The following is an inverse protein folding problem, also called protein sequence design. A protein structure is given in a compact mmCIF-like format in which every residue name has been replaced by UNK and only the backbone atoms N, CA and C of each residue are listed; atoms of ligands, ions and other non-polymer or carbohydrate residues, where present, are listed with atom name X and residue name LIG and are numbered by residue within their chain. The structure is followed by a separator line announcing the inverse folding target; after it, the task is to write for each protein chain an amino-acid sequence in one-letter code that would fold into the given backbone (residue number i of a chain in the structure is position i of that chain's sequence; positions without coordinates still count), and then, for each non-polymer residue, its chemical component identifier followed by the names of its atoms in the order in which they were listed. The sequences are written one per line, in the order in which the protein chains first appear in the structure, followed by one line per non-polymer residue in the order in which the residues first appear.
data_IF_667021408171
#
_entry.id   IF_667021408171
#
_cell.length_a   1.000
_cell.length_b   1.000
_cell.length_c   1.000
_cell.angle_alpha   90.00
_cell.angle_beta   90.00
_cell.angle_gamma   90.00
#
_symmetry.space_group_name_H-M   'P 1'
#
loop_
_entity.id
_entity.type
_entity.pdbx_description
1 polymer ?
#
# COMPACT_ATOMS: atom_id res chain seq x y z
N UNK A 1 -48.58 -4.54 -20.06
CA UNK A 1 -47.41 -5.66 -21.01
C UNK A 1 -45.64 -4.53 -21.18
N UNK A 2 -44.96 -5.04 -19.63
CA UNK A 2 -43.58 -4.08 -19.87
C UNK A 2 -42.86 -4.92 -21.04
N UNK A 3 -41.99 -4.00 -21.40
CA UNK A 3 -40.63 -4.17 -22.75
C UNK A 3 -39.70 -4.61 -21.80
N UNK A 4 -39.55 -6.33 -21.66
CA UNK A 4 -37.88 -6.24 -21.91
C UNK A 4 -37.30 -5.50 -22.37
N UNK A 5 -36.46 -4.88 -21.92
CA UNK A 5 -34.83 -4.44 -22.54
C UNK A 5 -33.90 -5.69 -22.28
N UNK A 6 -33.68 -6.13 -23.73
CA UNK A 6 -32.26 -6.36 -23.41
C UNK A 6 -31.18 -6.03 -22.46
N UNK A 7 -30.99 -7.40 -21.78
CA UNK A 7 -29.53 -6.87 -21.24
C UNK A 7 -28.02 -7.28 -22.23
N UNK A 8 -27.56 -6.61 -22.63
CA UNK A 8 -26.35 -6.14 -22.84
C UNK A 8 -25.36 -7.09 -22.14
N UNK A 9 -24.95 -7.62 -22.35
CA UNK A 9 -23.86 -9.18 -22.83
C UNK A 9 -22.79 -8.33 -22.69
N UNK A 10 -21.92 -7.90 -21.08
CA UNK A 10 -21.00 -7.20 -21.36
C UNK A 10 -19.44 -8.41 -22.09
N UNK A 11 -18.55 -7.69 -22.86
CA UNK A 11 -17.66 -8.43 -23.94
C UNK A 11 -16.92 -9.21 -23.23
N UNK A 12 -16.32 -10.50 -23.42
CA UNK A 12 -15.69 -11.64 -23.05
C UNK A 12 -14.64 -10.82 -22.55
N UNK A 13 -14.01 -10.67 -21.45
CA UNK A 13 -12.41 -10.46 -20.51
C UNK A 13 -11.50 -11.15 -20.91
N UNK A 14 -11.29 -11.68 -21.87
CA UNK A 14 -10.51 -12.28 -23.00
C UNK A 14 -9.65 -11.56 -23.25
N UNK A 15 -8.73 -10.43 -22.39
CA UNK A 15 -7.19 -9.80 -23.16
C UNK A 15 -6.62 -11.21 -22.49
N UNK A 16 -5.35 -10.63 -23.76
CA UNK A 16 -4.28 -11.79 -23.08
C UNK A 16 -3.39 -11.25 -21.65
N UNK A 17 -3.54 -12.01 -20.73
CA UNK A 17 -3.02 -11.70 -19.59
C UNK A 17 -1.34 -12.12 -19.48
N UNK A 18 -0.87 -11.03 -19.71
CA UNK A 18 0.82 -11.29 -19.64
C UNK A 18 1.14 -12.10 -18.66
N UNK A 19 2.42 -12.98 -19.64
CA UNK A 19 2.81 -14.14 -18.67
C UNK A 19 3.27 -13.64 -17.31
N UNK A 20 2.90 -13.82 -15.95
CA UNK A 20 3.19 -13.40 -15.19
C UNK A 20 4.30 -13.46 -14.99
N UNK A 21 5.18 -12.28 -14.59
CA UNK A 21 7.06 -12.88 -14.32
C UNK A 21 7.22 -13.26 -12.95
N UNK A 22 7.85 -14.05 -12.80
CA UNK A 22 7.98 -15.08 -11.67
C UNK A 22 8.00 -14.64 -10.55
N UNK A 23 6.96 -15.22 -9.64
CA UNK A 23 6.43 -14.20 -8.51
C UNK A 23 7.53 -14.50 -7.57
N UNK A 24 8.67 -14.81 -7.67
CA UNK A 24 9.67 -14.84 -6.98
C UNK A 24 10.53 -13.56 -6.59
N UNK A 25 10.38 -12.60 -5.35
CA UNK A 25 10.72 -11.27 -5.55
C UNK A 25 12.19 -11.73 -5.21
N UNK A 26 13.46 -10.87 -5.57
CA UNK A 26 14.57 -11.34 -5.31
C UNK A 26 15.28 -11.36 -3.61
N UNK A 27 15.91 -11.54 -3.06
CA UNK A 27 16.68 -11.14 -1.94
C UNK A 27 16.32 -10.20 -1.57
N UNK A 28 17.22 -9.16 -2.36
CA UNK A 28 17.22 -7.91 -1.94
C UNK A 28 16.59 -6.91 -1.93
N UNK A 29 15.14 -7.89 -2.98
CA UNK A 29 13.88 -6.80 -2.85
C UNK A 29 13.13 -7.45 -1.65
N UNK A 30 13.27 -8.48 -1.01
CA UNK A 30 12.73 -8.63 0.16
C UNK A 30 13.37 -8.52 1.31
N UNK A 31 14.70 -7.80 1.65
CA UNK A 31 15.19 -7.06 2.38
C UNK A 31 15.10 -5.89 2.48
N UNK A 32 14.85 -4.76 1.01
CA UNK A 32 14.19 -4.05 1.19
C UNK A 32 12.85 -3.29 1.23
N UNK A 33 11.85 -4.68 1.18
CA UNK A 33 10.44 -4.68 1.88
C UNK A 33 10.24 -4.76 3.17
N UNK A 34 11.36 -5.99 3.87
CA UNK A 34 11.57 -5.66 5.42
C UNK A 34 12.17 -4.40 6.37
N UNK A 35 12.74 -4.04 5.61
CA UNK A 35 13.25 -3.06 5.80
C UNK A 35 12.27 -1.47 6.13
N UNK A 36 11.01 -1.41 5.14
CA UNK A 36 10.96 -0.62 4.79
C UNK A 36 9.30 -1.15 5.86
N UNK A 37 8.90 -2.06 6.48
CA UNK A 37 7.81 -2.53 7.43
C UNK A 37 8.60 -2.60 8.84
N UNK A 38 9.75 -2.33 8.84
CA UNK A 38 10.41 -2.44 9.92
C UNK A 38 10.58 -1.10 10.74
N UNK A 39 11.35 -0.05 9.61
CA UNK A 39 11.14 1.21 9.84
C UNK A 39 9.85 1.98 10.36
N UNK A 40 8.71 1.71 9.42
CA UNK A 40 7.47 2.14 9.48
C UNK A 40 7.20 1.86 11.13
N UNK A 41 7.22 0.66 11.60
CA UNK A 41 6.73 0.17 12.81
C UNK A 41 7.44 0.84 13.80
N UNK A 42 8.83 0.77 14.04
CA UNK A 42 9.40 1.82 15.17
C UNK A 42 9.07 3.06 14.71
N UNK A 43 8.39 3.58 13.81
CA UNK A 43 8.27 5.23 14.03
C UNK A 43 6.99 4.97 14.61
N UNK A 44 6.41 4.03 14.35
CA UNK A 44 4.83 4.40 14.68
C UNK A 44 4.73 4.37 16.44
N UNK A 45 5.47 3.15 16.46
CA UNK A 45 5.88 2.88 17.88
C UNK A 45 6.74 4.32 18.65
N UNK A 46 7.33 5.00 18.25
CA UNK A 46 7.89 6.14 18.87
C UNK A 46 6.73 7.22 19.12
N UNK A 47 6.01 7.39 17.68
CA UNK A 47 4.86 8.22 17.53
C UNK A 47 3.81 7.89 19.23
N UNK A 48 3.36 6.57 19.49
CA UNK A 48 2.78 6.04 20.19
C UNK A 48 2.99 6.65 21.44
N UNK A 49 4.80 6.59 21.77
CA UNK A 49 5.40 6.53 22.88
C UNK A 49 5.22 8.52 23.45
N UNK A 50 5.84 8.82 22.43
CA UNK A 50 5.04 10.46 21.81
C UNK A 50 3.35 10.72 22.46
N UNK A 51 2.99 10.13 21.50
CA UNK A 51 1.41 10.79 22.43
C UNK A 51 1.27 10.03 23.66
N UNK A 52 1.39 9.55 24.33
CA UNK A 52 1.55 8.82 25.92
C UNK A 52 1.98 9.89 26.69
N UNK A 53 3.29 10.57 26.22
CA UNK A 53 4.24 11.48 26.77
C UNK A 53 3.58 12.82 26.79
N UNK A 54 1.99 13.08 25.95
CA UNK A 54 1.96 14.31 25.79
C UNK A 54 2.46 15.30 24.76
N UNK A 55 3.52 14.68 24.44
CA UNK A 55 4.30 15.60 23.43
C UNK A 55 4.02 15.73 22.18
N UNK A 56 2.63 15.07 21.58
CA UNK A 56 1.89 14.85 20.69
C UNK A 56 0.14 15.57 21.11
N UNK A 57 -0.59 16.80 20.17
CA UNK A 57 -1.30 17.12 20.55
C UNK A 57 -1.95 16.73 19.40
N UNK A 58 -3.65 16.34 20.01
CA UNK A 58 -4.67 15.87 18.69
C UNK A 58 -4.31 14.70 18.60
N UNK A 59 -4.93 13.72 17.27
CA UNK A 59 -4.59 12.02 17.27
C UNK A 59 -3.27 11.56 16.85
N UNK A 60 -3.19 10.35 17.28
CA UNK A 60 -1.75 9.44 16.71
C UNK A 60 -2.75 8.26 16.35
N UNK A 61 -3.07 7.90 14.63
CA UNK A 61 -3.33 7.00 14.29
C UNK A 61 -2.06 6.13 13.52
N UNK A 62 -2.37 4.74 14.07
CA UNK A 62 -1.17 4.12 13.59
C UNK A 62 -1.65 2.88 12.71
N UNK A 63 -0.94 2.61 11.96
CA UNK A 63 -0.99 1.22 10.76
C UNK A 63 -0.83 0.15 11.41
N UNK A 64 0.16 -0.19 12.51
CA UNK A 64 0.60 -1.38 13.27
C UNK A 64 -0.02 -2.61 12.89
N UNK A 65 0.56 -3.53 12.38
CA UNK A 65 -0.28 -4.79 12.10
C UNK A 65 -0.23 -4.82 10.66
N UNK A 66 -0.19 -3.67 10.13
CA UNK A 66 -0.79 -3.48 8.42
C UNK A 66 0.46 -2.91 7.74
N UNK A 67 1.54 -3.29 8.32
CA UNK A 67 2.95 -2.34 7.66
C UNK A 67 2.71 -3.21 6.29
N UNK A 68 3.15 -4.73 6.12
CA UNK A 68 2.86 -4.99 4.57
C UNK A 68 1.96 -5.02 3.45
N UNK A 69 0.45 -4.66 3.80
CA UNK A 69 -0.42 -4.05 3.42
C UNK A 69 0.15 -2.40 2.67
N UNK A 70 0.65 -1.86 3.56
CA UNK A 70 0.94 -0.49 3.42
C UNK A 70 2.63 -0.42 2.77
N UNK A 71 3.30 -1.15 2.65
CA UNK A 71 4.48 -1.07 2.03
C UNK A 71 4.14 -1.72 0.20
N UNK A 72 3.85 -3.21 0.56
CA UNK A 72 3.32 -4.00 -0.39
C UNK A 72 2.89 -3.43 -1.47
N UNK A 73 1.67 -2.18 -1.13
CA UNK A 73 0.91 -1.52 -2.17
C UNK A 73 1.53 -0.61 -3.16
N UNK A 74 2.85 0.23 -2.08
CA UNK A 74 3.16 1.09 -3.01
C UNK A 74 4.34 0.50 -3.79
N UNK A 75 4.78 -1.03 -3.14
CA UNK A 75 5.96 -1.49 -4.16
C UNK A 75 5.65 -1.75 -5.12
N UNK A 76 3.94 -1.68 -5.21
CA UNK A 76 3.57 -2.93 -6.57
C UNK A 76 3.34 -1.65 -7.59
N UNK A 77 3.32 -0.10 -7.29
CA UNK A 77 3.33 0.92 -7.98
C UNK A 77 4.28 1.37 -9.13
N UNK A 78 4.04 1.58 -10.31
CA UNK A 78 5.13 1.77 -11.51
C UNK A 78 5.20 3.29 -10.90
N UNK A 79 6.17 4.56 -10.61
CA UNK A 79 6.32 5.42 -10.68
C UNK A 79 7.13 6.22 -12.10
N UNK A 80 6.90 5.56 -13.09
CA UNK A 80 7.37 5.56 -14.48
C UNK A 80 6.49 6.18 -15.61
N UNK A 81 5.51 4.64 -15.00
CA UNK A 81 4.48 5.28 -15.56
C UNK A 81 2.93 5.55 -15.40
N UNK A 82 3.65 6.56 -14.03
CA UNK A 82 2.44 7.70 -13.36
C UNK A 82 1.15 7.13 -12.72
N UNK A 83 1.64 5.83 -11.99
CA UNK A 83 0.67 5.52 -10.87
C UNK A 83 1.01 6.45 -10.07
N UNK A 84 -0.47 6.90 -9.04
CA UNK A 84 -1.05 7.52 -8.35
C UNK A 84 -0.71 6.84 -6.71
N UNK A 85 -0.03 7.69 -5.88
CA UNK A 85 -0.41 6.94 -4.39
C UNK A 85 -0.79 8.21 -3.80
N UNK A 86 -2.16 7.57 -3.35
CA UNK A 86 -2.59 8.45 -2.42
C UNK A 86 -2.80 8.10 -1.07
N UNK A 87 -1.70 8.03 0.09
CA UNK A 87 -1.56 7.74 1.67
C UNK A 87 -3.15 8.39 2.31
N UNK A 88 -3.64 7.42 3.45
CA UNK A 88 -4.52 7.73 4.24
C UNK A 88 -3.31 8.30 5.74
N UNK A 89 -3.87 8.79 6.52
CA UNK A 89 -3.22 8.41 7.92
C UNK A 89 -3.19 7.48 8.69
N UNK A 90 -2.90 6.22 7.59
CA UNK A 90 -2.53 4.87 8.87
C UNK A 90 -1.01 4.48 7.81
N UNK A 91 -0.88 5.08 6.55
CA UNK A 91 0.20 4.78 5.54
C UNK A 91 1.29 5.19 5.65
N UNK A 92 2.23 5.25 6.74
CA UNK A 92 2.77 6.19 7.49
C UNK A 92 4.52 4.86 6.68
N UNK A 93 4.38 3.60 6.57
CA UNK A 93 5.09 2.76 6.35
C UNK A 93 5.54 3.18 4.48
N UNK A 94 4.25 2.74 3.98
CA UNK A 94 3.63 3.47 2.58
C UNK A 94 4.63 4.79 2.01
N UNK A 95 4.49 5.76 2.89
CA UNK A 95 5.07 7.01 2.51
C UNK A 95 6.85 6.91 2.48
N UNK A 96 7.28 6.03 3.86
CA UNK A 96 8.70 6.12 3.70
C UNK A 96 8.94 5.06 2.54
N UNK A 97 8.25 4.12 1.77
CA UNK A 97 8.67 3.19 1.40
C UNK A 97 8.29 3.57 -0.13
N UNK A 98 7.94 4.97 -0.58
CA UNK A 98 7.63 5.68 -1.53
C UNK A 98 8.34 6.91 -1.14
N UNK A 99 9.12 7.26 -0.30
CA UNK A 99 10.21 8.14 -0.29
C UNK A 99 9.59 10.07 0.09
N UNK A 100 8.44 9.52 0.47
CA UNK A 100 7.91 11.28 1.10
C UNK A 100 7.84 11.21 2.40
N UNK A 101 9.78 11.13 2.95
CA UNK A 101 10.39 11.33 4.43
C UNK A 101 10.59 12.66 4.42
#
# INVERSE_FOLDING_TARGET
MAKRTSAETAPPRGGNVPERPSLALTKEQLLKLYYFMRQGRELENRLVRLYRQGKIVGGVYTGIGNEATAVGSVYALDRQQGDIFAPMHRDLGARLAWGQA
#
